data_IF_717830991771
#
_entry.id   IF_717830991771
#
_cell.length_a   1.000
_cell.length_b   1.000
_cell.length_c   1.000
_cell.angle_alpha   90.00
_cell.angle_beta   90.00
_cell.angle_gamma   90.00
#
_symmetry.space_group_name_H-M   'P 1'
#
loop_
_entity.id
_entity.type
_entity.pdbx_description
1 polymer ?
#
# COMPACT_ATOMS: atom_id res chain seq x y z
N UNK A 1 59.52 -42.24 48.03
CA UNK A 1 57.55 -43.15 47.94
C UNK A 1 56.35 -42.09 47.60
N UNK A 2 56.41 -41.28 46.79
CA UNK A 2 54.92 -40.50 46.77
C UNK A 2 54.81 -40.43 45.09
N UNK A 3 53.71 -41.05 44.90
CA UNK A 3 52.90 -41.38 43.66
C UNK A 3 52.51 -39.82 43.10
N UNK A 4 53.21 -38.78 41.69
CA UNK A 4 52.27 -38.32 40.88
C UNK A 4 51.02 -38.74 40.37
N UNK A 5 49.76 -38.40 40.66
CA UNK A 5 48.81 -38.87 40.17
C UNK A 5 48.68 -37.48 39.11
N UNK A 6 48.89 -38.08 37.95
CA UNK A 6 48.62 -36.80 36.67
C UNK A 6 47.52 -37.27 35.57
N UNK A 7 46.15 -36.87 36.37
CA UNK A 7 44.91 -36.36 35.71
C UNK A 7 44.79 -35.80 34.66
N UNK A 8 44.55 -36.73 33.46
CA UNK A 8 44.50 -35.85 31.91
C UNK A 8 43.09 -35.92 31.98
N UNK A 9 42.18 -34.18 32.41
CA UNK A 9 41.03 -33.90 32.01
C UNK A 9 41.06 -33.93 30.21
N UNK A 10 40.67 -34.90 29.91
CA UNK A 10 40.34 -34.84 28.62
C UNK A 10 39.14 -34.18 27.75
N UNK A 11 39.30 -32.87 27.81
CA UNK A 11 38.22 -31.60 27.10
C UNK A 11 37.93 -32.33 26.18
N UNK A 12 36.69 -33.11 25.98
CA UNK A 12 35.88 -33.54 24.82
C UNK A 12 35.59 -32.29 24.08
N UNK A 13 35.87 -31.42 23.09
CA UNK A 13 35.11 -30.46 22.33
C UNK A 13 34.51 -30.70 21.40
N UNK A 14 33.22 -31.11 21.99
CA UNK A 14 32.10 -30.94 21.18
C UNK A 14 31.90 -30.28 20.47
N UNK A 15 31.77 -30.18 18.65
CA UNK A 15 31.67 -29.47 17.66
C UNK A 15 30.44 -29.62 17.56
N UNK A 16 29.65 -28.36 17.81
CA UNK A 16 28.26 -28.47 17.97
C UNK A 16 28.18 -28.30 16.25
N UNK A 17 28.23 -29.01 15.48
CA UNK A 17 27.57 -28.96 14.09
C UNK A 17 25.84 -28.07 14.00
N UNK A 18 25.97 -26.69 14.33
CA UNK A 18 25.00 -25.63 13.75
C UNK A 18 24.47 -26.68 12.34
N UNK A 19 23.41 -27.13 12.43
CA UNK A 19 22.39 -27.25 11.07
C UNK A 19 21.75 -26.33 10.54
N UNK A 20 22.98 -25.21 10.44
CA UNK A 20 22.30 -24.18 9.65
C UNK A 20 21.90 -24.24 8.64
N UNK A 21 20.48 -24.38 8.41
CA UNK A 21 19.49 -24.31 6.83
C UNK A 21 20.49 -23.45 5.96
N UNK A 22 20.49 -23.54 4.73
CA UNK A 22 20.65 -22.79 3.77
C UNK A 22 19.47 -21.77 3.70
N UNK A 23 19.41 -20.16 4.28
CA UNK A 23 18.10 -19.55 3.77
C UNK A 23 18.38 -18.97 2.19
N UNK A 24 17.15 -19.54 1.82
CA UNK A 24 17.13 -19.20 0.29
C UNK A 24 17.27 -17.63 -0.09
N UNK A 25 18.15 -17.47 -1.06
CA UNK A 25 17.96 -16.21 -1.97
C UNK A 25 17.15 -16.10 -2.71
N UNK A 26 15.47 -15.64 -1.92
CA UNK A 26 14.94 -15.32 -3.19
C UNK A 26 14.19 -14.24 -2.90
N UNK A 27 13.14 -13.36 -3.53
CA UNK A 27 12.49 -12.51 -2.82
C UNK A 27 11.39 -12.37 -2.01
N UNK A 28 10.80 -14.00 -2.06
CA UNK A 28 9.75 -13.85 -1.02
C UNK A 28 10.79 -13.94 0.39
N UNK A 29 11.58 -14.46 0.06
CA UNK A 29 12.96 -14.60 1.60
C UNK A 29 13.32 -13.32 2.34
N UNK A 30 13.69 -12.51 1.24
CA UNK A 30 14.08 -10.74 1.54
C UNK A 30 13.12 -9.85 2.11
N UNK A 31 11.39 -10.12 1.22
CA UNK A 31 10.73 -9.42 1.90
C UNK A 31 9.53 -10.03 2.77
N UNK A 32 10.21 -10.90 3.73
CA UNK A 32 10.17 -11.62 4.71
C UNK A 32 9.21 -10.21 6.28
N UNK A 33 10.12 -9.07 6.19
CA UNK A 33 9.49 -8.26 6.85
C UNK A 33 8.53 -7.38 6.94
N UNK A 34 8.20 -7.37 5.10
CA UNK A 34 7.21 -6.70 4.41
C UNK A 34 5.72 -7.34 5.26
N UNK A 35 5.78 -8.54 5.48
CA UNK A 35 4.85 -9.17 5.53
C UNK A 35 3.82 -9.25 7.00
N UNK A 36 5.21 -8.77 8.17
CA UNK A 36 4.78 -8.83 9.45
C UNK A 36 3.43 -8.03 9.30
N UNK A 37 3.97 -6.45 8.73
CA UNK A 37 2.64 -5.32 8.23
C UNK A 37 1.36 -5.82 7.18
N UNK A 38 2.05 -5.85 6.19
CA UNK A 38 1.16 -6.22 5.06
C UNK A 38 1.00 -7.75 4.54
N UNK A 39 0.53 -8.67 5.32
CA UNK A 39 -0.10 -9.85 5.51
C UNK A 39 -1.47 -9.34 4.44
N UNK A 40 -1.18 -10.76 3.96
CA UNK A 40 -2.77 -11.06 3.85
C UNK A 40 -4.01 -11.57 4.60
N UNK A 41 -3.70 -12.00 5.60
CA UNK A 41 -3.82 -12.19 7.01
C UNK A 41 -5.23 -10.78 7.54
N UNK A 42 -6.60 -11.43 7.26
CA UNK A 42 -7.32 -9.98 8.03
C UNK A 42 -7.31 -10.13 9.36
N UNK A 43 -5.84 -9.06 10.07
CA UNK A 43 -5.77 -8.95 11.18
C UNK A 43 -6.63 -7.34 11.90
N UNK A 44 -7.74 -8.19 12.58
CA UNK A 44 -8.88 -6.77 13.30
C UNK A 44 -7.77 -5.87 14.42
N UNK A 45 -7.49 -4.68 14.37
CA UNK A 45 -7.18 -4.02 15.46
C UNK A 45 -5.94 -3.55 14.55
N UNK A 46 -4.73 -2.85 15.04
CA UNK A 46 -4.01 -2.44 14.51
C UNK A 46 -3.56 -2.69 13.49
N UNK A 47 -3.14 -3.77 12.72
CA UNK A 47 -3.18 -4.08 11.10
C UNK A 47 -4.12 -3.85 10.55
N UNK A 48 -5.42 -3.37 10.84
CA UNK A 48 -5.96 -2.83 9.41
C UNK A 48 -5.56 -1.49 9.32
N UNK A 49 -4.48 -0.72 10.17
CA UNK A 49 -4.19 0.61 9.10
C UNK A 49 -3.32 -0.06 8.20
N UNK A 50 -2.48 -1.25 8.17
CA UNK A 50 -1.86 -1.17 7.35
C UNK A 50 -2.47 -1.95 5.83
N UNK A 51 -2.15 -1.22 4.69
CA UNK A 51 -2.64 -2.03 3.15
C UNK A 51 -2.11 -3.03 3.01
N UNK A 52 -3.30 -3.55 2.59
CA UNK A 52 -2.65 -5.00 1.54
C UNK A 52 -1.70 -4.36 0.41
N UNK A 53 -0.90 -5.05 -0.09
CA UNK A 53 -0.06 -4.73 -1.30
C UNK A 53 -0.13 -5.54 -2.12
N UNK A 54 -0.61 -6.62 -2.10
CA UNK A 54 -0.01 -7.73 -2.59
C UNK A 54 -1.07 -7.76 -3.86
N UNK A 55 -1.08 -7.98 -4.95
CA UNK A 55 -1.84 -8.03 -6.29
C UNK A 55 -2.15 -6.16 -6.60
N UNK A 56 -1.59 -5.29 -6.12
CA UNK A 56 -1.79 -3.73 -6.56
C UNK A 56 -0.63 -3.92 -7.50
N UNK A 57 -0.99 -2.48 -8.54
CA UNK A 57 -0.20 -2.61 -9.79
C UNK A 57 1.39 -1.68 -9.20
N UNK A 58 2.30 -2.49 -10.02
CA UNK A 58 3.48 -2.62 -10.01
C UNK A 58 4.38 -1.30 -10.03
N UNK A 59 3.54 -0.39 -10.75
CA UNK A 59 4.14 0.99 -10.97
C UNK A 59 3.58 1.95 -9.60
N UNK A 60 2.19 1.78 -9.13
CA UNK A 60 1.86 2.17 -7.81
C UNK A 60 2.55 1.91 -7.12
N UNK A 61 3.29 0.71 -6.32
CA UNK A 61 3.81 -0.04 -5.43
C UNK A 61 5.05 0.87 -5.27
N UNK A 62 5.79 0.76 -6.54
CA UNK A 62 7.31 1.12 -6.70
C UNK A 62 7.29 2.66 -6.53
N UNK A 63 6.79 3.83 -7.09
CA UNK A 63 6.32 4.90 -6.46
C UNK A 63 5.70 4.88 -5.16
N UNK A 64 5.41 4.41 -4.23
CA UNK A 64 5.08 4.41 -2.77
C UNK A 64 6.19 4.01 -2.36
N UNK A 65 6.85 2.92 -2.66
CA UNK A 65 8.16 2.72 -1.97
C UNK A 65 9.04 3.67 -1.97
N UNK A 66 9.50 4.45 -3.57
CA UNK A 66 10.40 5.41 -3.73
C UNK A 66 9.61 6.73 -2.84
N UNK A 67 8.59 6.98 -2.67
CA UNK A 67 8.02 8.26 -2.05
C UNK A 67 8.05 8.18 -0.77
N UNK A 68 8.63 6.69 0.25
CA UNK A 68 8.57 6.92 1.35
C UNK A 68 10.03 6.86 1.74
N UNK A 69 10.78 6.06 0.94
CA UNK A 69 12.41 6.36 1.25
C UNK A 69 12.76 7.80 1.17
N UNK A 70 11.63 8.39 0.09
CA UNK A 70 12.78 9.88 -0.45
C UNK A 70 12.17 10.62 0.10
N UNK A 71 11.40 10.21 1.04
CA UNK A 71 10.87 11.52 2.39
C UNK A 71 9.42 12.23 1.88
N UNK A 72 9.01 12.11 0.37
CA UNK A 72 8.18 12.67 -0.36
C UNK A 72 6.76 12.06 -0.04
N UNK A 73 6.75 10.67 1.02
CA UNK A 73 5.35 10.80 1.68
C UNK A 73 5.83 10.02 3.10
N UNK A 74 5.35 10.73 4.00
CA UNK A 74 5.52 10.35 5.77
C UNK A 74 4.75 9.11 6.17
N UNK A 75 5.62 8.34 6.88
CA UNK A 75 5.23 7.41 7.67
C UNK A 75 6.69 6.46 8.16
N UNK A 76 6.98 7.03 9.15
CA UNK A 76 8.17 7.15 9.93
C UNK A 76 8.53 5.41 10.02
N UNK A 77 8.02 4.36 10.48
CA UNK A 77 7.99 3.13 9.73
C UNK A 77 8.44 2.45 8.66
N UNK A 78 7.67 3.03 7.61
CA UNK A 78 8.04 2.42 6.10
C UNK A 78 9.57 3.62 5.29
N UNK A 79 9.32 4.94 6.76
CA UNK A 79 10.55 5.63 5.41
C UNK A 79 11.98 4.92 6.50
N UNK A 80 11.82 4.22 7.84
CA UNK A 80 13.14 3.42 7.88
C UNK A 80 13.62 1.65 7.27
N UNK A 81 12.09 1.26 6.99
CA UNK A 81 12.51 -0.13 6.75
C UNK A 81 13.06 -0.27 5.06
N UNK A 82 13.08 1.56 4.80
CA UNK A 82 13.42 1.17 3.18
C UNK A 82 14.21 2.07 2.89
N UNK A 83 15.00 2.77 3.71
CA UNK A 83 16.23 3.47 4.05
C UNK A 83 17.59 2.88 2.89
N UNK A 84 18.05 3.63 2.43
CA UNK A 84 19.17 3.19 1.80
C UNK A 84 18.91 2.11 0.26
N UNK A 85 17.67 1.78 0.17
CA UNK A 85 17.30 0.81 -0.72
C UNK A 85 17.22 1.27 -2.18
N UNK A 86 18.19 0.58 -2.95
CA UNK A 86 18.42 1.04 -4.45
C UNK A 86 16.93 0.57 -5.53
N UNK A 87 16.91 1.84 -6.23
CA UNK A 87 15.83 1.67 -6.99
C UNK A 87 15.61 1.00 -7.63
N UNK A 88 16.70 0.29 -8.43
CA UNK A 88 16.47 -1.46 -8.80
C UNK A 88 15.78 -2.49 -8.09
N UNK A 89 16.17 -2.35 -6.05
CA UNK A 89 15.36 -2.80 -5.32
C UNK A 89 14.38 -2.80 -5.27
N UNK A 90 13.70 -1.26 -4.99
CA UNK A 90 12.38 -1.05 -4.99
C UNK A 90 11.36 -1.63 -5.75
N UNK A 91 11.85 -1.59 -7.31
CA UNK A 91 11.02 -2.25 -8.67
C UNK A 91 11.16 -3.84 -8.44
N UNK A 92 12.23 -4.43 -7.97
CA UNK A 92 12.19 -6.10 -7.58
C UNK A 92 10.96 -6.53 -6.60
N UNK A 93 10.91 -5.39 -5.57
CA UNK A 93 9.66 -5.63 -4.24
C UNK A 93 8.60 -5.28 -5.05
N UNK A 94 8.57 -4.15 -6.01
CA UNK A 94 7.06 -3.94 -6.34
C UNK A 94 6.56 -4.85 -7.28
N UNK A 95 7.56 -5.73 -8.44
CA UNK A 95 7.49 -6.49 -8.72
C UNK A 95 6.92 -8.39 -8.11
N UNK A 96 7.56 -8.35 -7.29
CA UNK A 96 7.03 -9.58 -6.32
C UNK A 96 5.77 -9.14 -5.81
N UNK A 97 5.26 -8.50 -5.03
CA UNK A 97 4.05 -8.42 -4.57
C UNK A 97 2.81 -7.62 -5.37
N UNK A 98 3.11 -7.36 -6.73
CA UNK A 98 2.36 -6.85 -7.65
C UNK A 98 1.86 -8.58 -8.60
N UNK A 99 2.59 -9.17 -8.46
CA UNK A 99 2.41 -10.46 -8.81
C UNK A 99 1.42 -11.47 -7.98
N UNK A 100 1.55 -11.46 -6.50
CA UNK A 100 1.12 -12.04 -5.54
C UNK A 100 -0.58 -12.35 -5.86
N UNK A 101 -0.71 -12.94 -5.92
CA UNK A 101 -2.46 -13.74 -5.77
C UNK A 101 -3.12 -14.41 -4.82
N UNK A 102 -3.32 -13.35 -3.46
CA UNK A 102 -3.63 -13.85 -2.33
C UNK A 102 -5.24 -13.27 -2.07
N UNK A 103 -5.68 -14.20 -1.64
CA UNK A 103 -7.31 -13.93 -1.01
C UNK A 103 -7.77 -12.30 -0.62
N UNK A 104 -8.47 -12.20 -1.09
CA UNK A 104 -9.17 -10.72 -0.58
C UNK A 104 -9.40 -11.11 0.89
N UNK A 105 -9.98 -9.89 1.47
CA UNK A 105 -10.11 -9.32 2.78
C UNK A 105 -11.60 -9.92 3.06
N UNK A 106 -12.17 -10.41 4.04
CA UNK A 106 -14.05 -10.10 3.84
C UNK A 106 -14.31 -8.85 3.74
N UNK A 107 -15.19 -7.80 3.23
CA UNK A 107 -15.83 -6.76 3.51
C UNK A 107 -16.20 -6.60 5.13
N UNK A 108 -15.13 -5.50 5.49
CA UNK A 108 -16.29 -4.76 6.46
C UNK A 108 -17.83 -4.77 7.23
N UNK A 109 -18.13 -5.01 7.83
CA UNK A 109 -19.67 -5.01 8.04
C UNK A 109 -19.77 -4.15 8.86
N UNK A 110 -19.60 -2.67 8.27
CA UNK A 110 -19.89 -1.44 8.97
C UNK A 110 -21.43 -0.99 9.00
N UNK A 111 -22.27 -0.84 9.79
CA UNK A 111 -23.64 0.09 9.82
C UNK A 111 -23.48 1.40 8.95
N UNK A 112 -24.23 1.69 8.21
CA UNK A 112 -24.38 2.40 7.63
C UNK A 112 -25.49 4.05 6.96
N UNK A 113 -26.49 4.83 7.46
CA UNK A 113 -27.69 4.96 7.20
C UNK A 113 -27.54 5.59 5.85
N UNK A 114 -29.13 5.40 4.88
CA UNK A 114 -29.19 5.62 4.10
C UNK A 114 -28.83 7.23 2.92
N UNK A 115 -28.58 7.89 3.94
CA UNK A 115 -27.59 9.43 3.29
C UNK A 115 -26.72 9.14 3.12
N UNK A 116 -25.70 8.54 4.34
CA UNK A 116 -24.08 8.18 4.28
C UNK A 116 -23.83 7.36 2.76
N UNK A 117 -25.05 6.27 2.39
CA UNK A 117 -25.08 5.38 1.14
C UNK A 117 -24.90 6.47 0.11
N UNK A 118 -26.01 6.87 -0.07
CA UNK A 118 -26.31 7.96 -0.98
C UNK A 118 -25.19 8.99 -0.88
N UNK A 119 -24.55 9.92 0.02
CA UNK A 119 -23.53 10.29 -0.50
C UNK A 119 -22.72 9.46 -0.52
N UNK A 120 -21.55 8.89 -0.03
CA UNK A 120 -20.48 8.26 -0.69
C UNK A 120 -20.77 7.44 -2.41
N UNK A 121 -21.90 6.94 -2.57
CA UNK A 121 -22.25 6.72 -4.13
C UNK A 121 -21.68 7.57 -5.20
N UNK A 122 -22.41 8.73 -4.89
CA UNK A 122 -22.63 9.92 -5.34
C UNK A 122 -21.30 10.67 -5.83
N UNK A 123 -20.88 10.25 -4.91
CA UNK A 123 -19.07 11.03 -4.97
C UNK A 123 -18.11 10.00 -5.42
N UNK A 124 -18.49 8.75 -5.36
CA UNK A 124 -17.62 7.69 -6.04
C UNK A 124 -17.93 7.61 -7.96
N UNK A 125 -19.31 7.63 -8.20
CA UNK A 125 -20.06 7.50 -9.07
C UNK A 125 -20.12 8.55 -10.02
N UNK A 126 -20.38 9.58 -9.27
CA UNK A 126 -21.13 11.42 -10.24
C UNK A 126 -19.74 12.47 -9.70
N UNK A 127 -18.66 12.55 -8.65
CA UNK A 127 -18.28 13.38 -8.05
C UNK A 127 -18.50 14.09 -8.06
N UNK A 128 -18.28 15.81 -7.71
CA UNK A 128 -18.80 16.82 -7.79
C UNK A 128 -18.22 17.74 -8.82
N UNK A 129 -18.98 17.98 -9.56
CA UNK A 129 -18.28 18.97 -10.87
C UNK A 129 -18.39 20.64 -10.16
N UNK A 130 -19.37 20.73 -9.63
CA UNK A 130 -19.14 22.32 -9.16
C UNK A 130 -17.81 22.49 -7.91
N UNK A 131 -17.19 21.30 -7.37
CA UNK A 131 -16.27 21.58 -6.69
C UNK A 131 -14.81 20.70 -7.34
N UNK A 132 -14.83 20.62 -8.29
CA UNK A 132 -14.17 20.23 -9.44
C UNK A 132 -13.59 18.63 -9.00
N UNK A 133 -14.75 18.29 -8.35
CA UNK A 133 -13.80 16.69 -7.98
C UNK A 133 -14.73 15.70 -8.64
N UNK A 134 -13.69 15.11 -9.66
CA UNK A 134 -14.09 13.75 -10.52
C UNK A 134 -14.99 12.28 -9.43
N UNK A 135 -15.58 11.98 -10.35
CA UNK A 135 -16.03 11.07 -9.77
C UNK A 135 -14.75 9.69 -9.31
N UNK A 136 -14.75 9.13 -8.37
CA UNK A 136 -13.52 8.51 -7.97
C UNK A 136 -12.96 6.92 -8.65
N UNK A 137 -14.02 6.87 -9.25
CA UNK A 137 -14.51 5.61 -10.49
C UNK A 137 -13.67 5.82 -11.77
N UNK A 138 -13.96 6.94 -12.03
CA UNK A 138 -12.82 7.51 -13.37
C UNK A 138 -11.66 7.80 -13.15
N UNK A 139 -11.00 7.38 -11.98
CA UNK A 139 -9.59 7.46 -11.82
C UNK A 139 -9.44 6.01 -11.19
N UNK A 140 -10.26 5.38 -10.23
CA UNK A 140 -9.46 3.80 -9.68
C UNK A 140 -10.38 2.76 -10.05
N UNK A 141 -10.99 3.28 -11.58
CA UNK A 141 -11.56 2.48 -12.87
C UNK A 141 -13.15 2.23 -12.19
N UNK A 142 -13.44 1.71 -13.22
CA UNK A 142 -15.35 1.49 -12.60
C UNK A 142 -15.67 0.40 -11.89
N UNK A 143 -15.18 -0.03 -11.57
CA UNK A 143 -15.23 -1.62 -10.26
C UNK A 143 -14.47 -0.89 -9.06
N UNK A 144 -13.76 0.07 -9.00
CA UNK A 144 -13.13 0.77 -8.22
C UNK A 144 -11.33 -0.72 -7.56
N UNK A 145 -11.28 -1.16 -8.65
CA UNK A 145 -10.03 -2.35 -8.61
C UNK A 145 -8.52 -1.83 -9.04
N UNK A 146 -8.49 -0.44 -9.38
CA UNK A 146 -7.01 0.13 -9.84
C UNK A 146 -6.66 0.04 -11.38
N UNK A 147 -6.17 0.94 -11.61
CA UNK A 147 -5.99 0.96 -13.09
C UNK A 147 -4.57 0.77 -12.97
N UNK A 148 -4.04 -0.15 -13.82
CA UNK A 148 -2.35 -0.24 -14.01
C UNK A 148 -1.57 1.00 -15.19
N UNK A 149 -0.85 1.42 -14.65
CA UNK A 149 0.44 0.72 -14.09
C UNK A 149 0.49 1.31 -12.71
N UNK A 150 -0.55 2.55 -12.34
CA UNK A 150 0.02 3.07 -11.04
C UNK A 150 -1.12 4.02 -10.24
N UNK A 151 -2.71 3.39 -10.92
CA UNK A 151 -4.25 3.58 -9.77
C UNK A 151 -4.16 2.72 -9.28
N UNK A 152 -4.49 2.66 -7.96
CA UNK A 152 -4.28 1.80 -6.75
C UNK A 152 -5.74 1.42 -6.53
N UNK A 153 -6.12 0.34 -6.54
CA UNK A 153 -7.50 -0.32 -6.01
C UNK A 153 -7.83 0.25 -4.74
N UNK A 154 -9.25 0.76 -4.56
CA UNK A 154 -9.77 1.15 -3.39
C UNK A 154 -10.54 0.12 -2.97
N UNK A 155 -11.31 -0.77 -3.26
CA UNK A 155 -11.83 -2.17 -2.63
C UNK A 155 -10.74 -2.83 -2.19
N UNK A 156 -10.93 -3.41 -1.26
CA UNK A 156 -10.25 -4.65 -0.65
C UNK A 156 -9.39 -3.88 0.90
N UNK A 157 -9.48 -2.55 0.63
CA UNK A 157 -8.85 -1.50 1.95
C UNK A 157 -9.83 -1.51 3.22
N UNK A 158 -9.32 -1.29 4.23
CA UNK A 158 -10.16 -1.02 5.50
C UNK A 158 -10.64 0.23 5.32
N UNK A 159 -11.63 0.88 6.17
CA UNK A 159 -11.99 1.72 6.74
C UNK A 159 -10.93 3.07 7.32
N UNK A 160 -10.39 2.42 8.23
CA UNK A 160 -9.37 2.82 8.91
C UNK A 160 -7.61 3.51 8.53
N UNK A 161 -7.59 2.35 7.26
CA UNK A 161 -6.85 2.99 6.00
C UNK A 161 -6.67 3.86 5.52
N UNK A 162 -8.34 4.13 4.71
CA UNK A 162 -9.00 4.79 3.93
C UNK A 162 -9.58 6.14 4.35
N UNK A 163 -9.85 6.42 5.72
CA UNK A 163 -9.85 7.47 6.37
C UNK A 163 -8.23 7.88 6.54
N UNK A 164 -7.55 7.25 7.01
CA UNK A 164 -6.07 7.99 7.23
C UNK A 164 -5.34 8.50 5.96
N UNK A 165 -5.61 8.10 4.71
CA UNK A 165 -5.24 8.58 3.59
C UNK A 165 -5.98 10.03 3.30
N UNK A 166 -6.84 9.86 3.47
CA UNK A 166 -7.73 10.77 3.04
C UNK A 166 -7.67 12.32 3.63
N UNK A 167 -8.20 11.27 5.34
CA UNK A 167 -7.52 13.17 6.11
C UNK A 167 -5.92 13.23 6.07
N UNK A 168 -5.17 12.26 5.83
CA UNK A 168 -3.55 12.66 5.71
C UNK A 168 -3.30 13.55 4.73
N UNK A 169 -3.73 13.40 3.16
CA UNK A 169 -4.37 14.02 1.87
C UNK A 169 -4.49 15.55 2.37
N UNK A 170 -5.82 15.40 3.13
CA UNK A 170 -6.55 16.57 3.42
C UNK A 170 -5.87 17.79 4.24
N UNK A 171 -4.90 16.98 5.06
CA UNK A 171 -4.36 18.30 6.41
C UNK A 171 -2.93 18.54 5.43
N UNK A 172 -2.76 17.64 4.56
CA UNK A 172 -1.04 17.67 4.26
C UNK A 172 0.12 17.16 4.91
N UNK A 173 -0.75 16.17 5.53
CA UNK A 173 0.16 15.37 6.48
C UNK A 173 1.38 14.09 6.14
N UNK A 174 0.29 13.71 4.96
CA UNK A 174 0.82 12.60 4.29
C UNK A 174 2.05 12.36 3.15
N UNK A 175 1.79 13.52 2.12
CA UNK A 175 2.78 14.49 1.37
C UNK A 175 3.33 15.29 1.58
N UNK A 176 4.55 15.55 1.56
CA UNK A 176 5.66 16.59 1.82
C UNK A 176 6.14 17.37 0.98
N UNK A 177 5.32 16.95 -0.74
CA UNK A 177 6.58 17.37 -2.16
C UNK A 177 5.69 19.09 -2.05
N UNK A 178 6.57 19.70 -2.61
CA UNK A 178 5.95 21.06 -3.11
C UNK A 178 5.65 20.99 -4.01
N UNK A 179 4.97 20.19 -4.58
CA UNK A 179 4.02 19.85 -5.83
C UNK A 179 3.20 19.21 -5.50
N UNK A 180 1.44 19.32 -5.55
CA UNK A 180 0.72 18.88 -5.19
C UNK A 180 0.39 17.74 -6.54
N UNK A 181 -0.22 16.69 -5.42
CA UNK A 181 -0.27 15.34 -6.30
C UNK A 181 -2.15 15.24 -6.42
N UNK A 182 -2.66 14.21 -7.30
CA UNK A 182 -3.97 14.93 -8.09
C UNK A 182 -4.53 14.06 -6.37
N UNK A 183 -4.60 13.29 -5.65
CA UNK A 183 -4.93 13.14 -4.53
C UNK A 183 -5.36 14.18 -3.19
N UNK A 184 -4.47 14.94 -3.29
CA UNK A 184 -3.76 15.71 -2.52
C UNK A 184 -5.26 17.19 -2.96
N UNK A 185 -4.66 17.07 -4.50
CA UNK A 185 -6.02 18.43 -4.96
C UNK A 185 -7.55 18.02 -4.58
N UNK A 186 -7.82 16.71 -4.91
CA UNK A 186 -9.23 15.95 -4.51
C UNK A 186 -9.53 16.24 -2.76
N UNK A 187 -8.81 15.42 -2.28
CA UNK A 187 -8.87 15.06 -0.43
C UNK A 187 -9.10 16.20 0.44
N UNK A 188 -8.33 17.33 -0.32
CA UNK A 188 -8.34 19.18 0.55
C UNK A 188 -10.01 20.16 0.18
N UNK A 189 -10.65 19.36 -0.63
CA UNK A 189 -12.13 19.53 -0.85
C UNK A 189 -12.90 18.26 -0.69
N UNK A 190 -13.06 17.67 0.07
CA UNK A 190 -13.93 16.86 0.62
C UNK A 190 -13.75 17.12 2.61
N UNK A 191 -15.10 17.17 2.63
CA UNK A 191 -15.80 17.43 3.71
C UNK A 191 -15.07 16.38 4.61
N UNK A 192 -15.15 16.10 6.26
CA UNK A 192 -15.07 15.06 7.46
C UNK A 192 -16.19 13.99 7.12
N UNK A 193 -17.54 14.40 7.05
CA UNK A 193 -18.32 14.21 6.50
C UNK A 193 -18.27 12.81 5.12
N UNK A 194 -17.97 13.39 4.42
CA UNK A 194 -17.41 12.81 2.93
C UNK A 194 -16.80 11.88 3.41
N UNK A 195 -15.88 11.98 3.40
CA UNK A 195 -14.33 11.44 3.90
C UNK A 195 -14.94 10.10 4.73
N UNK A 196 -15.38 10.23 5.53
CA UNK A 196 -15.92 8.95 6.64
C UNK A 196 -17.31 8.28 5.80
N UNK A 197 -18.08 8.64 5.07
CA UNK A 197 -18.95 8.09 4.29
C UNK A 197 -18.55 7.24 2.98
N UNK A 198 -17.47 7.57 2.81
CA UNK A 198 -16.98 7.04 1.42
C UNK A 198 -16.15 6.24 1.84
N UNK A 199 -15.01 6.06 2.81
CA UNK A 199 -14.20 5.18 3.63
C UNK A 199 -15.20 3.85 3.90
N UNK A 200 -16.11 4.14 4.99
CA UNK A 200 -16.87 3.33 5.41
C UNK A 200 -17.75 2.38 3.89
N UNK A 201 -18.15 3.03 2.80
CA UNK A 201 -18.71 2.03 1.66
C UNK A 201 -18.34 1.66 1.30
N UNK A 202 -16.64 2.30 0.85
CA UNK A 202 -15.62 1.09 0.11
C UNK A 202 -14.91 -0.11 1.04
N UNK A 203 -15.18 -0.34 2.30
CA UNK A 203 -14.85 -1.09 2.96
C UNK A 203 -16.08 -2.24 3.09
N UNK A 204 -17.02 -1.51 3.14
CA UNK A 204 -18.28 -2.78 3.15
C UNK A 204 -18.62 -3.18 1.74
N UNK A 205 -17.38 -2.95 0.73
CA UNK A 205 -17.96 -3.57 -0.89
C UNK A 205 -17.11 -5.21 -1.25
N UNK A 206 -17.79 -6.04 -0.93
CA UNK A 206 -16.90 -7.24 -1.51
C UNK A 206 -16.14 -6.97 -2.91
N UNK A 207 -15.19 -7.65 -2.46
CA UNK A 207 -13.79 -7.69 -4.09
C UNK A 207 -14.76 -8.65 -4.81
N UNK A 208 -14.61 -7.71 -6.22
CA UNK A 208 -15.01 -8.72 -7.46
C UNK A 208 -14.70 -8.46 -8.47
N UNK A 209 -14.25 -9.32 -9.57
CA UNK A 209 -12.93 -8.67 -10.86
C UNK A 209 -11.41 -8.78 -10.50
N UNK A 210 -11.15 -7.76 -11.53
CA UNK A 210 -9.67 -7.57 -11.45
C UNK A 210 -9.44 -6.25 -11.75
N UNK A 211 -7.89 -5.84 -11.51
CA UNK A 211 -7.59 -4.33 -12.05
C UNK A 211 -8.36 -4.08 -13.88
N UNK A 212 -8.51 -2.85 -14.14
CA UNK A 212 -8.53 -2.14 -15.37
C UNK A 212 -7.26 -2.18 -16.05
N UNK A 213 -7.11 -1.89 -17.45
CA UNK A 213 -6.29 -0.97 -18.20
C UNK A 213 -5.67 0.13 -18.57
N UNK A 214 -4.93 0.51 -18.28
CA UNK A 214 -4.49 2.38 -18.59
C UNK A 214 -5.65 2.98 -19.71
N UNK A 215 -5.69 2.37 -21.01
CA UNK A 215 -6.72 3.06 -21.42
C UNK A 215 -7.67 3.06 -21.27
N UNK A 216 -8.56 2.56 -20.22
CA UNK A 216 -9.87 3.09 -19.44
C UNK A 216 -9.98 4.50 -18.84
N UNK A 217 -8.08 5.51 -18.59
CA UNK A 217 -8.34 6.90 -18.50
C UNK A 217 -8.59 7.67 -19.46
N UNK A 218 -9.41 8.76 -19.75
CA UNK A 218 -9.95 10.01 -20.53
C UNK A 218 -8.13 10.80 -20.09
N UNK A 219 -8.32 11.07 -21.80
CA UNK A 219 -7.26 11.64 -22.34
C UNK A 219 -6.96 12.92 -20.93
N UNK A 220 -8.15 13.99 -20.61
CA UNK A 220 -8.09 14.81 -19.51
C UNK A 220 -8.07 14.21 -18.28
N UNK A 221 -8.17 13.53 -17.87
CA UNK A 221 -7.91 12.77 -16.71
C UNK A 221 -6.27 12.41 -16.50
N UNK A 222 -5.70 11.83 -17.27
CA UNK A 222 -4.19 11.36 -17.54
C UNK A 222 -3.46 12.60 -17.76
N UNK A 223 -4.15 13.63 -18.61
CA UNK A 223 -3.39 15.23 -18.17
C UNK A 223 -3.29 15.83 -17.27
N UNK A 224 -4.46 15.36 -16.27
CA UNK A 224 -4.47 15.92 -15.10
C UNK A 224 -3.54 15.64 -14.10
N UNK A 225 -3.62 14.41 -14.46
CA UNK A 225 -2.92 13.33 -13.24
C UNK A 225 -1.16 12.76 -13.55
N UNK A 226 -1.16 13.12 -15.04
CA UNK A 226 0.23 12.88 -15.41
C UNK A 226 1.24 13.56 -15.20
N UNK A 227 0.89 14.95 -15.28
CA UNK A 227 1.83 16.10 -15.27
C UNK A 227 2.31 15.71 -13.68
N UNK A 228 1.99 15.10 -13.27
CA UNK A 228 2.82 14.74 -11.82
C UNK A 228 3.92 13.55 -12.18
N UNK A 229 3.37 12.34 -13.23
CA UNK A 229 3.77 11.56 -13.12
C UNK A 229 5.54 11.37 -14.16
N UNK A 230 5.43 11.87 -15.38
CA UNK A 230 6.08 12.81 -15.97
C UNK A 230 7.51 13.79 -15.40
N UNK A 231 7.20 14.27 -14.62
CA UNK A 231 8.13 15.07 -14.48
C UNK A 231 9.33 13.61 -13.89
N UNK A 232 8.72 12.84 -13.56
CA UNK A 232 9.99 12.29 -12.29
C UNK A 232 9.93 10.50 -12.76
N UNK A 233 9.61 10.68 -14.05
CA UNK A 233 9.42 9.15 -14.63
C UNK A 233 9.24 9.10 -16.37
N UNK A 234 10.08 9.35 -17.36
CA UNK A 234 10.14 8.69 -18.63
C UNK A 234 11.24 9.42 -19.43
N UNK A 235 12.75 9.17 -19.31
CA UNK A 235 13.60 8.88 -20.37
C UNK A 235 14.59 7.88 -20.63
N UNK A 236 14.33 7.09 -21.51
CA UNK A 236 15.44 5.63 -20.97
C UNK A 236 15.33 4.50 -20.14
#
# INVERSE_FOLDING_TARGET
MTRFIILILLCITSVANAIGGEVPDTMAERVKACTICHSAEDKVGRDAYYPRIAGKPQGYIFNQLRNFRDGRRYYQPMVVLLENMSDEYLREIAQYFSSLQLPYPDPERIQMQPEEIKLAQHLIYSGSPERNIPPCSACHGDILMGVEPAIPGLIGLSRAYITAQLGGWRSGSIMRSRTSDCMSEIAKQLTEREVNAVAKWLANQSVSGKPGSFNVLSPELVARCSRTILENGGAE
#
